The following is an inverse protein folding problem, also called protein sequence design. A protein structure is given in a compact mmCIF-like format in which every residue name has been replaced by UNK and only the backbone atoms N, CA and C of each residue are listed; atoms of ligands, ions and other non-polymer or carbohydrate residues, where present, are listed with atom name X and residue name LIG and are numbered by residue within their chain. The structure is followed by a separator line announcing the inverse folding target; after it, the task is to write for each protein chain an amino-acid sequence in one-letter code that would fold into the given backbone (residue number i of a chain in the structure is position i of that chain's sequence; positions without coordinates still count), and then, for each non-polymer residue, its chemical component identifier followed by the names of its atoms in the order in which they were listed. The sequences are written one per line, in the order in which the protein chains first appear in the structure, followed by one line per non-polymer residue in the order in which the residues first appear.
data_IF_926244711850
#
_entry.id   IF_926244711850
#
_cell.length_a   1.000
_cell.length_b   1.000
_cell.length_c   1.000
_cell.angle_alpha   90.00
_cell.angle_beta   90.00
_cell.angle_gamma   90.00
#
_symmetry.space_group_name_H-M   'P 1'
#
loop_
_entity.id
_entity.type
_entity.pdbx_description
1 polymer ?
#
# COMPACT_ATOMS: atom_id res chain seq x y z
N UNK A 1 14.47 -11.58 9.27
CA UNK A 1 13.20 -10.84 9.43
C UNK A 1 13.75 -9.22 9.45
N UNK A 2 13.00 -9.12 9.11
CA UNK A 2 13.52 -7.03 9.74
C UNK A 2 12.05 -6.71 10.72
N UNK A 3 13.17 -6.58 12.28
CA UNK A 3 11.55 -6.25 13.28
C UNK A 3 10.60 -5.40 13.21
N UNK A 4 10.41 -4.45 12.23
CA UNK A 4 10.36 -3.50 11.82
C UNK A 4 8.66 -4.40 11.24
N UNK A 5 8.78 -5.29 10.49
CA UNK A 5 7.45 -6.20 10.17
C UNK A 5 7.10 -7.27 10.56
N UNK A 6 8.11 -7.80 11.71
CA UNK A 6 7.69 -8.88 12.20
C UNK A 6 7.44 -8.64 13.79
N UNK A 7 7.69 -7.60 14.38
CA UNK A 7 6.69 -7.21 15.74
C UNK A 7 5.41 -7.72 16.14
N UNK A 8 5.42 -7.95 17.13
CA UNK A 8 4.06 -7.81 17.85
C UNK A 8 3.57 -6.65 17.92
N UNK A 9 2.19 -6.27 18.06
CA UNK A 9 1.60 -5.17 18.63
C UNK A 9 1.20 -5.07 19.82
N UNK A 10 2.57 -4.41 20.85
CA UNK A 10 2.63 -4.56 22.40
C UNK A 10 2.22 -3.28 22.80
N UNK A 11 1.41 -3.10 24.39
CA UNK A 11 1.34 -2.11 24.98
C UNK A 11 1.89 -2.56 26.69
N UNK A 12 2.57 -2.20 26.60
CA UNK A 12 3.41 -2.42 28.61
C UNK A 12 3.81 -3.89 28.46
N UNK A 13 4.30 -4.62 27.54
CA UNK A 13 4.53 -5.75 27.26
C UNK A 13 3.66 -6.99 27.17
N UNK A 14 2.33 -6.24 26.98
CA UNK A 14 1.27 -7.06 26.87
C UNK A 14 1.07 -6.93 25.30
N UNK A 15 0.41 -8.37 24.91
CA UNK A 15 0.52 -8.67 23.67
C UNK A 15 -1.01 -8.47 23.31
N UNK A 16 -1.17 -7.28 22.13
CA UNK A 16 -2.62 -7.30 21.15
C UNK A 16 -2.71 -7.26 19.87
N UNK A 17 -1.79 -7.71 19.46
CA UNK A 17 -1.84 -8.14 17.74
C UNK A 17 -0.50 -8.31 17.40
N UNK A 18 -0.84 -9.70 16.42
CA UNK A 18 0.05 -10.26 15.80
C UNK A 18 0.42 -9.79 14.34
N UNK A 19 1.49 -9.46 14.17
CA UNK A 19 1.70 -9.35 12.18
C UNK A 19 1.26 -10.58 11.52
N UNK A 20 0.71 -9.45 10.37
CA UNK A 20 0.05 -10.86 9.19
C UNK A 20 1.07 -10.57 7.83
N UNK A 21 0.82 -9.40 7.32
CA UNK A 21 1.24 -9.18 6.11
C UNK A 21 1.91 -7.78 6.14
N UNK A 22 3.24 -7.46 5.30
CA UNK A 22 3.52 -5.74 5.02
C UNK A 22 3.47 -5.64 3.87
N UNK A 23 3.93 -4.67 3.67
CA UNK A 23 4.13 -3.78 2.48
C UNK A 23 4.29 -2.36 2.05
N UNK A 24 4.56 -2.06 0.99
CA UNK A 24 4.68 -0.64 1.03
C UNK A 24 3.29 0.04 -0.03
N UNK A 25 3.15 1.37 -0.23
CA UNK A 25 2.28 2.25 -1.01
C UNK A 25 3.25 2.73 -2.12
N UNK A 26 3.24 2.52 -3.61
CA UNK A 26 3.80 3.05 -4.26
C UNK A 26 3.09 3.70 -5.55
N UNK A 27 3.43 3.69 -6.66
CA UNK A 27 2.68 4.73 -8.09
C UNK A 27 2.27 3.78 -8.54
N UNK A 28 1.30 3.31 -9.01
CA UNK A 28 0.79 2.60 -10.13
C UNK A 28 0.53 3.57 -11.31
N UNK A 29 1.34 3.06 -12.28
CA UNK A 29 1.93 3.82 -13.54
C UNK A 29 1.35 3.02 -15.28
N UNK A 30 0.52 4.03 -15.88
CA UNK A 30 0.06 2.87 -17.60
C UNK A 30 0.98 3.73 -18.35
N UNK A 31 2.33 2.85 -18.47
CA UNK A 31 3.62 3.53 -18.86
C UNK A 31 3.26 3.98 -20.59
N UNK A 32 2.02 3.35 -21.32
CA UNK A 32 1.30 3.35 -22.42
C UNK A 32 0.61 5.24 -22.56
N UNK A 33 0.80 5.51 -21.65
CA UNK A 33 -0.40 6.57 -21.61
C UNK A 33 0.47 8.06 -21.07
N UNK A 34 0.97 7.72 -20.03
CA UNK A 34 2.42 8.65 -19.66
C UNK A 34 3.63 7.54 -19.40
N UNK A 35 4.12 8.72 -20.70
CA UNK A 35 5.64 7.86 -21.22
C UNK A 35 6.65 8.69 -20.95
N UNK A 36 6.45 9.90 -19.76
CA UNK A 36 7.90 10.50 -18.63
C UNK A 36 8.16 9.53 -17.50
N UNK A 37 8.97 9.29 -17.31
CA UNK A 37 9.61 8.23 -15.95
C UNK A 37 8.90 9.07 -14.87
N UNK A 38 8.55 8.57 -13.98
CA UNK A 38 8.30 8.80 -12.74
C UNK A 38 9.29 7.80 -11.73
N UNK A 39 9.43 9.02 -10.71
CA UNK A 39 10.47 8.14 -9.30
C UNK A 39 10.23 9.09 -8.43
N UNK A 40 9.41 9.87 -8.43
CA UNK A 40 9.14 10.53 -7.13
C UNK A 40 7.51 10.87 -6.79
N UNK A 41 7.04 11.18 -5.37
CA UNK A 41 5.42 11.67 -5.39
C UNK A 41 5.51 13.02 -6.29
N UNK A 42 6.63 14.16 -5.99
CA UNK A 42 6.59 15.49 -6.74
C UNK A 42 6.18 15.24 -7.97
N UNK A 43 6.82 13.96 -8.99
CA UNK A 43 6.23 13.84 -10.21
C UNK A 43 4.89 13.04 -10.46
N UNK A 44 4.57 12.51 -9.16
CA UNK A 44 3.26 12.26 -9.25
C UNK A 44 2.16 13.70 -9.46
N UNK A 45 2.24 14.10 -8.33
CA UNK A 45 1.22 15.21 -8.15
C UNK A 45 1.58 16.41 -9.17
N UNK A 46 2.67 16.46 -9.57
CA UNK A 46 2.26 17.57 -10.72
C UNK A 46 1.95 16.80 -12.05
N UNK A 47 1.93 15.58 -12.34
CA UNK A 47 1.31 14.80 -13.51
C UNK A 47 -0.27 14.89 -13.51
N UNK A 48 -0.70 14.28 -11.91
CA UNK A 48 -1.93 14.55 -11.76
C UNK A 48 -2.19 15.69 -12.44
N UNK A 49 -1.99 16.76 -11.95
CA UNK A 49 -2.36 17.99 -12.63
C UNK A 49 -2.01 18.69 -13.99
N UNK A 50 -1.27 17.68 -14.78
CA UNK A 50 -1.25 17.93 -16.22
C UNK A 50 -1.41 16.78 -16.88
N UNK A 51 -0.61 16.24 -17.49
CA UNK A 51 -0.51 15.01 -18.34
C UNK A 51 -1.80 13.61 -17.88
N UNK A 52 -2.22 14.08 -16.37
CA UNK A 52 -2.88 12.90 -15.79
C UNK A 52 -4.25 13.40 -15.13
N UNK A 53 -4.64 15.03 -15.75
CA UNK A 53 -5.63 15.75 -15.58
C UNK A 53 -6.79 14.93 -16.10
N UNK A 54 -7.69 14.75 -14.75
CA UNK A 54 -8.92 13.53 -14.76
C UNK A 54 -8.83 12.10 -15.43
N UNK A 55 -7.29 11.60 -14.83
CA UNK A 55 -7.01 10.59 -15.22
C UNK A 55 -6.34 10.18 -13.90
N UNK A 56 -5.97 10.65 -12.87
CA UNK A 56 -5.26 10.51 -12.07
C UNK A 56 -6.45 9.41 -10.73
N UNK A 57 -6.27 8.88 -9.75
CA UNK A 57 -6.99 8.68 -8.26
C UNK A 57 -5.99 8.55 -7.37
N UNK A 58 -6.46 8.49 -6.25
CA UNK A 58 -5.81 8.77 -4.82
C UNK A 58 -6.51 7.88 -4.11
N UNK A 59 -6.09 6.93 -3.42
CA UNK A 59 -6.43 6.39 -2.30
C UNK A 59 -7.81 7.44 -1.32
N UNK A 60 -8.85 6.52 -0.85
CA UNK A 60 -9.50 7.07 0.08
C UNK A 60 -9.18 6.64 1.45
N UNK A 61 -7.95 6.91 1.68
CA UNK A 61 -7.04 6.49 3.28
C UNK A 61 -6.40 7.92 3.34
N UNK A 62 -6.47 8.44 4.73
CA UNK A 62 -6.12 9.49 4.53
C UNK A 62 -4.24 9.70 4.95
N UNK A 63 -4.16 8.36 5.37
CA UNK A 63 -2.80 8.25 6.49
C UNK A 63 -1.53 8.64 4.81
N UNK A 64 -2.39 7.70 4.13
CA UNK A 64 -1.39 7.56 2.75
C UNK A 64 -1.32 8.69 1.56
N UNK A 65 -2.61 9.19 1.57
CA UNK A 65 -3.16 10.54 0.52
C UNK A 65 -2.11 12.03 1.23
N UNK A 66 -2.52 12.23 2.67
CA UNK A 66 -1.66 12.84 3.83
C UNK A 66 0.02 12.91 3.51
N UNK A 67 -0.12 11.31 3.91
CA UNK A 67 1.87 11.44 3.81
C UNK A 67 2.17 11.58 2.66
N UNK A 68 1.62 10.95 1.45
CA UNK A 68 2.17 11.18 -0.03
C UNK A 68 2.52 12.93 -0.19
N UNK A 69 1.46 13.45 0.21
CA UNK A 69 1.49 15.15 0.01
C UNK A 69 2.38 15.53 1.00
N UNK A 70 2.76 15.05 2.07
CA UNK A 70 4.17 15.77 3.21
C UNK A 70 5.33 14.85 1.98
N UNK A 71 5.39 13.92 1.18
CA UNK A 71 6.51 13.67 0.88
C UNK A 71 7.00 14.65 -0.62
N UNK A 72 6.06 15.28 -1.37
CA UNK A 72 5.74 16.18 -2.24
C UNK A 72 6.74 17.36 -1.86
N UNK A 73 6.65 17.82 -0.42
CA UNK A 73 7.22 18.93 -0.32
C UNK A 73 8.64 18.58 0.47
N UNK A 74 8.86 17.18 0.55
CA UNK A 74 10.45 16.61 0.91
C UNK A 74 10.06 16.73 2.83
N UNK A 75 8.73 16.13 3.44
CA UNK A 75 8.61 16.59 4.89
C UNK A 75 8.62 14.99 5.04
N UNK A 76 8.49 14.51 6.70
CA UNK A 76 7.77 13.50 7.14
C UNK A 76 7.03 12.65 6.66
N UNK A 77 6.90 11.71 6.31
CA UNK A 77 5.09 11.02 5.85
C UNK A 77 4.47 10.99 7.17
N UNK A 78 5.02 11.04 8.14
CA UNK A 78 4.52 11.19 9.46
C UNK A 78 4.35 12.33 10.15
N UNK A 79 4.43 13.44 9.40
CA UNK A 79 4.67 15.17 10.22
C UNK A 79 3.44 14.91 10.94
N UNK A 80 3.58 15.66 11.85
CA UNK A 80 2.50 16.29 13.09
C UNK A 80 2.28 17.72 12.85
N UNK A 81 3.25 18.80 12.55
CA UNK A 81 3.37 20.29 12.38
C UNK A 81 2.16 20.48 11.71
N UNK A 82 1.46 21.39 12.32
CA UNK A 82 0.58 22.26 11.59
C UNK A 82 0.96 23.12 10.01
N UNK A 83 2.10 23.72 10.15
CA UNK A 83 2.49 24.12 9.21
C UNK A 83 3.00 22.94 8.34
N UNK A 84 3.66 21.94 8.00
CA UNK A 84 4.08 20.94 7.33
C UNK A 84 2.41 20.49 6.58
N UNK A 85 1.67 20.22 7.61
CA UNK A 85 -0.05 20.16 7.64
C UNK A 85 -0.76 20.75 6.27
N UNK A 86 -0.73 21.89 6.80
CA UNK A 86 -1.06 22.87 6.12
C UNK A 86 -0.82 23.25 4.11
N UNK A 87 0.55 23.25 4.10
CA UNK A 87 0.98 22.77 2.87
C UNK A 87 0.54 21.67 2.16
N UNK A 88 0.43 20.24 2.57
CA UNK A 88 -0.28 18.82 2.35
C UNK A 88 -1.49 19.35 1.85
N UNK A 89 -2.14 20.07 2.65
CA UNK A 89 -3.45 20.39 2.65
C UNK A 89 -3.83 21.02 1.56
N UNK A 90 -3.07 22.28 0.95
CA UNK A 90 -2.83 23.19 0.24
C UNK A 90 -2.98 22.45 -1.36
N UNK A 91 -1.92 21.28 -0.72
CA UNK A 91 -1.70 20.51 -2.53
C UNK A 91 -2.87 19.64 -2.51
N UNK A 92 -3.85 19.03 -1.60
CA UNK A 92 -4.91 18.19 -1.64
C UNK A 92 -5.97 19.01 -2.12
N UNK A 93 -6.11 20.13 -1.96
CA UNK A 93 -7.17 21.00 -1.85
C UNK A 93 -7.06 21.20 -3.63
N UNK A 94 -5.64 21.83 -3.98
CA UNK A 94 -5.28 21.91 -5.62
C UNK A 94 -5.57 20.72 -6.36
N UNK A 95 -5.16 19.57 -6.47
CA UNK A 95 -5.25 18.45 -7.18
C UNK A 95 -6.66 18.30 -7.07
N UNK A 96 -7.48 17.89 -6.07
CA UNK A 96 -8.42 17.59 -6.17
C UNK A 96 -9.16 17.93 -7.31
N UNK A 97 -9.93 19.16 -8.01
CA UNK A 97 -10.48 19.16 -8.82
C UNK A 97 -9.92 18.25 -10.67
N UNK A 98 -8.52 17.68 -10.44
CA UNK A 98 -8.06 17.32 -11.62
C UNK A 98 -8.46 15.62 -10.90
N UNK A 99 -8.69 15.30 -9.96
CA UNK A 99 -8.64 13.47 -9.76
C UNK A 99 -9.66 12.87 -10.58
N UNK A 100 -9.62 11.63 -11.24
CA UNK A 100 -11.10 11.09 -11.24
C UNK A 100 -11.43 10.20 -9.96
N UNK A 101 -11.19 10.19 -9.56
CA UNK A 101 -11.91 9.56 -8.34
C UNK A 101 -10.95 9.29 -6.87
N UNK A 102 -11.21 9.82 -5.92
CA UNK A 102 -10.89 9.23 -4.57
C UNK A 102 -11.70 8.07 -3.91
N UNK A 103 -10.30 6.62 -3.95
CA UNK A 103 -10.37 5.41 -3.80
C UNK A 103 -9.97 4.54 -3.63
N UNK A 104 -9.97 3.77 -3.15
CA UNK A 104 -9.28 2.44 -2.70
C UNK A 104 -9.39 1.25 -3.45
N UNK A 105 -10.76 1.13 -4.10
CA UNK A 105 -10.74 0.94 -5.04
C UNK A 105 -10.05 0.71 -6.58
N UNK A 106 -9.06 1.01 -6.66
CA UNK A 106 -8.76 1.73 -8.07
C UNK A 106 -8.40 0.88 -9.50
N UNK A 107 -8.27 -0.59 -9.06
CA UNK A 107 -7.70 -1.37 -9.84
C UNK A 107 -9.05 -1.62 -11.74
N UNK A 108 -10.23 -1.73 -11.09
CA UNK A 108 -10.52 -1.80 -12.29
C UNK A 108 -10.89 -0.40 -12.96
N UNK A 109 -10.74 0.84 -12.51
CA UNK A 109 -10.90 1.80 -13.31
C UNK A 109 -8.94 2.04 -14.05
N UNK A 110 -7.87 1.56 -13.36
CA UNK A 110 -6.78 1.09 -13.95
C UNK A 110 -6.93 -0.25 -15.42
N UNK A 111 -7.30 -1.26 -15.04
CA UNK A 111 -7.74 -1.88 -16.19
C UNK A 111 -8.51 -1.64 -17.06
N UNK A 112 -9.59 -0.85 -16.92
CA UNK A 112 -10.26 -0.45 -18.24
C UNK A 112 -9.50 1.40 -18.89
N UNK A 113 -8.57 1.87 -18.31
CA UNK A 113 -8.00 2.82 -18.38
C UNK A 113 -8.72 4.16 -18.61
N UNK A 114 -9.45 4.28 -17.50
CA UNK A 114 -10.42 5.44 -16.99
C UNK A 114 -9.29 6.24 -16.67
N UNK A 115 -8.65 5.41 -15.66
CA UNK A 115 -7.40 6.40 -14.54
C UNK A 115 -6.34 5.77 -15.29
N UNK A 116 -4.99 6.31 -15.52
CA UNK A 116 -3.73 5.96 -15.94
C UNK A 116 -2.62 5.94 -14.88
N UNK A 117 -3.10 6.65 -13.96
CA UNK A 117 -1.85 6.17 -12.54
C UNK A 117 -2.61 6.74 -11.52
N UNK A 118 -2.28 5.59 -10.19
CA UNK A 118 -2.64 6.18 -8.67
C UNK A 118 -1.70 5.54 -7.88
N UNK A 119 -1.76 6.11 -6.69
CA UNK A 119 -0.97 5.47 -5.70
C UNK A 119 -1.66 4.33 -5.24
N UNK A 120 -0.85 3.04 -4.96
CA UNK A 120 -1.27 1.66 -5.07
C UNK A 120 -0.76 0.37 -4.01
N UNK A 121 -1.43 0.02 -3.47
CA UNK A 121 -0.78 -1.14 -2.29
C UNK A 121 0.38 -1.83 -3.38
N UNK A 122 1.09 -2.72 -2.75
CA UNK A 122 2.12 -3.80 -3.30
C UNK A 122 1.92 -4.48 -4.16
N UNK A 123 0.58 -5.51 -3.15
CA UNK A 123 0.51 -6.43 -3.62
C UNK A 123 -0.93 -6.36 -4.96
N UNK A 124 -1.60 -4.80 -5.09
CA UNK A 124 -2.57 -4.81 -5.80
C UNK A 124 -1.76 -4.69 -7.13
N UNK A 125 -0.61 -3.41 -6.76
CA UNK A 125 0.59 -3.20 -8.08
C UNK A 125 1.08 -4.10 -8.68
N UNK A 126 1.04 -5.69 -8.17
CA UNK A 126 2.28 -6.51 -8.37
C UNK A 126 1.17 -7.20 -9.54
N UNK A 127 -0.17 -7.25 -8.55
CA UNK A 127 -1.37 -8.01 -9.49
C UNK A 127 -1.44 -7.01 -10.88
N UNK A 128 -1.53 -5.76 -10.61
CA UNK A 128 -2.14 -5.00 -12.14
C UNK A 128 -0.80 -4.87 -13.19
N UNK A 129 0.41 -5.09 -12.25
CA UNK A 129 1.26 -5.36 -13.43
C UNK A 129 1.58 -6.53 -14.30
N UNK A 130 1.55 -7.79 -13.41
CA UNK A 130 0.76 -9.30 -14.35
C UNK A 130 -0.05 -8.97 -15.28
N UNK A 131 -1.13 -8.55 -14.51
CA UNK A 131 -2.39 -8.45 -15.57
C UNK A 131 -1.73 -7.59 -16.93
N UNK A 132 -1.46 -6.48 -17.06
CA UNK A 132 -1.33 -5.51 -17.97
C UNK A 132 0.35 -4.90 -17.47
N UNK A 133 1.35 -5.70 -18.56
CA UNK A 133 2.86 -5.63 -18.12
C UNK A 133 3.07 -4.29 -18.16
N UNK A 134 2.16 -3.19 -18.45
CA UNK A 134 2.49 -1.53 -18.78
C UNK A 134 2.35 -1.02 -18.14
N UNK A 135 1.50 -1.39 -16.90
CA UNK A 135 1.66 -0.81 -15.37
C UNK A 135 2.65 -1.10 -15.05
N UNK A 136 3.47 0.14 -14.55
CA UNK A 136 4.52 0.01 -13.83
C UNK A 136 4.36 0.59 -12.40
N UNK A 137 4.92 -0.36 -11.63
CA UNK A 137 4.75 -0.27 -9.75
C UNK A 137 6.62 0.55 -9.39
N UNK A 138 6.05 1.75 -8.98
CA UNK A 138 7.11 2.65 -8.98
C UNK A 138 7.35 3.50 -7.13
N UNK A 139 8.35 2.78 -6.85
CA UNK A 139 8.41 3.34 -5.46
C UNK A 139 8.86 4.80 -5.23
N UNK A 140 8.33 5.90 -4.58
CA UNK A 140 9.20 7.39 -5.10
C UNK A 140 10.51 7.79 -4.07
N UNK A 141 11.43 7.98 -4.85
CA UNK A 141 13.06 7.94 -4.17
C UNK A 141 12.72 9.19 -3.09
N UNK A 142 11.58 9.59 -2.09
CA UNK A 142 11.93 10.43 -1.17
C UNK A 142 11.21 9.13 -0.32
N UNK A 143 10.93 8.14 -0.36
CA UNK A 143 10.13 7.44 0.32
C UNK A 143 9.18 7.37 0.29
N UNK A 144 8.30 6.65 1.40
CA UNK A 144 6.67 6.83 0.87
C UNK A 144 6.07 6.14 2.48
N UNK A 145 5.18 5.43 2.09
CA UNK A 145 4.33 4.17 3.18
C UNK A 145 5.49 2.70 3.28
N UNK A 146 5.94 2.85 4.36
CA UNK A 146 5.69 0.87 4.62
C UNK A 146 4.33 0.87 5.92
N UNK A 147 4.11 -0.28 5.48
CA UNK A 147 2.48 -0.88 6.01
C UNK A 147 2.91 -1.84 6.92
N UNK A 148 2.03 -2.55 7.77
CA UNK A 148 2.27 -3.80 8.13
C UNK A 148 0.71 -4.03 8.70
N UNK A 149 -0.02 -4.78 8.24
CA UNK A 149 -1.03 -5.41 9.14
C UNK A 149 -1.11 -6.43 10.08
N UNK A 150 -2.47 -6.47 11.14
CA UNK A 150 -1.84 -7.37 12.02
C UNK A 150 -3.43 -7.67 12.43
N UNK A 151 -3.41 -9.01 12.80
CA UNK A 151 -4.89 -9.59 13.49
C UNK A 151 -4.71 -9.70 14.43
N UNK A 152 -6.09 -8.71 15.49
CA UNK A 152 -6.00 -8.93 16.25
C UNK A 152 -7.50 -9.42 17.18
N UNK A 153 -7.61 -9.44 18.62
CA UNK A 153 -9.19 -9.94 18.73
C UNK A 153 -10.04 -8.72 19.41
N UNK A 154 -10.87 -8.28 18.83
CA UNK A 154 -11.19 -6.94 19.57
C UNK A 154 -11.52 -7.24 21.26
N UNK A 155 -11.51 -6.26 22.25
CA UNK A 155 -11.87 -6.50 23.87
C UNK A 155 -13.44 -7.23 23.69
N UNK A 156 -14.51 -6.90 22.87
CA UNK A 156 -15.68 -7.15 23.40
C UNK A 156 -15.82 -8.61 22.28
N UNK A 157 -15.12 -8.95 21.72
CA UNK A 157 -15.53 -10.22 21.20
C UNK A 157 -16.60 -11.33 21.85
N UNK A 158 -17.81 -11.43 21.27
CA UNK A 158 -18.24 -12.38 21.97
C UNK A 158 -18.15 -13.54 22.08
N UNK A 159 -17.16 -14.16 21.32
CA UNK A 159 -16.23 -15.46 21.47
C UNK A 159 -14.48 -15.25 20.98
N UNK A 160 -13.66 -14.68 22.22
CA UNK A 160 -12.78 -15.07 22.16
C UNK A 160 -11.89 -16.36 21.95
N UNK A 161 -12.21 -17.38 22.74
CA UNK A 161 -12.05 -18.92 22.37
C UNK A 161 -12.04 -19.22 20.80
N UNK A 162 -13.20 -18.69 20.59
CA UNK A 162 -13.21 -18.86 18.95
C UNK A 162 -12.13 -17.99 17.99
N UNK A 163 -11.97 -16.33 18.36
CA UNK A 163 -11.38 -15.94 17.40
C UNK A 163 -10.14 -16.19 17.67
N UNK A 164 -9.25 -16.86 18.95
CA UNK A 164 -7.65 -17.52 19.05
C UNK A 164 -7.82 -18.59 18.11
N UNK A 165 -8.47 -19.56 18.36
CA UNK A 165 -8.85 -20.45 17.47
C UNK A 165 -8.56 -20.74 16.01
N UNK A 166 -9.32 -19.59 15.30
CA UNK A 166 -9.50 -19.01 14.13
C UNK A 166 -7.73 -18.34 13.67
N UNK A 167 -7.27 -17.12 14.83
CA UNK A 167 -6.34 -17.01 14.57
C UNK A 167 -4.94 -17.83 14.38
N UNK A 168 -4.98 -18.51 15.13
CA UNK A 168 -3.95 -20.23 15.05
C UNK A 168 -3.96 -20.74 13.78
N UNK A 169 -5.07 -21.21 13.16
CA UNK A 169 -5.32 -21.69 12.00
C UNK A 169 -4.77 -20.67 10.94
N UNK A 170 -5.26 -19.25 10.76
CA UNK A 170 -4.61 -18.57 9.73
C UNK A 170 -3.07 -18.39 9.93
N UNK A 171 -2.43 -18.31 11.43
CA UNK A 171 -1.28 -18.50 11.28
C UNK A 171 -0.25 -19.91 10.93
N UNK A 172 -1.11 -20.68 10.38
CA UNK A 172 -0.45 -21.98 9.95
C UNK A 172 0.22 -21.88 8.97
N UNK A 173 1.26 -22.44 8.53
CA UNK A 173 2.13 -21.80 7.64
C UNK A 173 1.58 -21.93 6.45
N UNK A 174 0.93 -23.72 6.24
CA UNK A 174 0.12 -24.52 5.29
C UNK A 174 -0.76 -23.55 4.85
N UNK A 175 -1.52 -22.88 5.67
CA UNK A 175 -2.95 -22.48 5.46
C UNK A 175 -2.56 -20.97 5.34
N UNK A 176 -1.92 -20.06 5.67
CA UNK A 176 -1.23 -18.78 5.50
C UNK A 176 -0.79 -18.59 3.77
N UNK A 177 -0.03 -19.85 3.65
CA UNK A 177 0.47 -20.18 1.80
C UNK A 177 -0.43 -19.50 1.10
N UNK A 178 -1.78 -20.18 1.15
CA UNK A 178 -2.78 -20.13 0.14
C UNK A 178 -3.05 -18.36 0.69
N UNK A 179 -3.42 -18.07 1.80
CA UNK A 179 -3.91 -16.87 1.63
C UNK A 179 -2.95 -15.57 1.25
N UNK A 180 -1.19 -16.16 0.99
CA UNK A 180 -0.85 -14.88 0.40
C UNK A 180 -0.97 -14.85 -1.20
N UNK A 181 -1.06 -16.21 -1.67
CA UNK A 181 -1.20 -16.96 -2.67
C UNK A 181 -2.61 -16.00 -3.64
N UNK A 182 -3.65 -16.07 -2.90
CA UNK A 182 -5.10 -15.39 -3.06
C UNK A 182 -4.76 -13.81 -3.09
N UNK A 183 -3.97 -13.11 -2.47
CA UNK A 183 -4.52 -11.69 -1.77
C UNK A 183 -2.73 -11.13 -2.19
N UNK A 184 -1.47 -12.01 -2.85
CA UNK A 184 -0.92 -11.11 -3.81
C UNK A 184 0.25 -10.91 -2.16
N UNK A 185 -0.20 -10.84 -1.28
CA UNK A 185 0.61 -9.60 -0.08
C UNK A 185 1.98 -10.52 0.30
N UNK A 186 3.11 -9.86 1.07
CA UNK A 186 4.08 -10.19 0.92
C UNK A 186 3.92 -10.74 2.44
N UNK A 187 4.44 -12.00 2.75
CA UNK A 187 4.78 -12.61 4.21
C UNK A 187 5.56 -11.91 5.24
N UNK A 188 5.28 -11.92 6.22
CA UNK A 188 5.83 -11.25 7.59
C UNK A 188 6.51 -12.88 7.94
N UNK A 189 6.34 -14.14 7.78
CA UNK A 189 6.55 -15.13 7.96
C UNK A 189 7.66 -16.06 7.44
N UNK A 190 8.87 -15.96 7.62
CA UNK A 190 10.25 -16.59 6.75
C UNK A 190 9.79 -18.41 6.73
N UNK A 191 8.61 -18.66 7.80
CA UNK A 191 8.21 -20.24 7.43
C UNK A 191 6.75 -20.25 6.08
N UNK A 192 6.47 -18.98 6.11
CA UNK A 192 5.23 -19.40 4.87
C UNK A 192 6.48 -18.94 3.69
N UNK A 193 7.09 -17.98 3.93
CA UNK A 193 7.91 -17.78 2.78
C UNK A 193 8.79 -18.76 2.17
N UNK A 194 8.90 -19.75 3.22
CA UNK A 194 9.80 -20.73 2.32
C UNK A 194 8.66 -21.62 1.83
N UNK A 195 7.76 -21.79 1.81
CA UNK A 195 6.68 -22.53 1.16
C UNK A 195 6.31 -21.87 -0.20
N UNK A 196 6.34 -20.21 -0.36
CA UNK A 196 5.62 -19.39 -1.53
C UNK A 196 6.48 -20.21 -2.69
N UNK A 197 5.84 -20.46 -4.03
CA UNK A 197 6.68 -20.08 -5.17
C UNK A 197 7.68 -19.31 -5.49
N UNK A 198 8.57 -19.56 -6.11
CA UNK A 198 9.74 -18.89 -6.71
C UNK A 198 9.53 -17.88 -7.13
N UNK A 199 8.73 -17.95 -8.27
CA UNK A 199 7.75 -17.02 -8.94
C UNK A 199 7.56 -15.89 -8.16
N UNK A 200 6.80 -16.03 -6.93
CA UNK A 200 6.80 -14.53 -5.75
C UNK A 200 7.49 -14.06 -4.91
N UNK A 201 8.45 -15.18 -4.65
CA UNK A 201 9.60 -14.68 -3.65
C UNK A 201 10.57 -13.96 -4.67
N UNK A 202 10.50 -13.99 -6.18
CA UNK A 202 11.72 -13.34 -7.04
C UNK A 202 11.12 -12.19 -7.39
N UNK A 203 9.68 -11.55 -7.25
CA UNK A 203 9.14 -10.69 -7.70
C UNK A 203 9.62 -9.11 -7.00
N UNK A 204 10.50 -8.54 -7.65
CA UNK A 204 11.00 -6.81 -7.13
C UNK A 204 9.77 -5.75 -6.75
N UNK A 205 8.55 -6.53 -7.03
CA UNK A 205 7.29 -5.50 -6.56
C UNK A 205 6.89 -5.90 -5.04
N UNK A 206 7.07 -7.28 -4.86
CA UNK A 206 7.01 -7.83 -3.43
C UNK A 206 8.01 -7.63 -2.45
N UNK A 207 8.98 -8.13 -2.73
CA UNK A 207 10.55 -8.53 -2.30
C UNK A 207 11.55 -8.02 -2.92
#
# INVERSE_FOLDING_TARGET
EDPRFTSEGTIDGTIYAVPKNWGTTGIAINTKKLTKPMTSWKEFWDTAMAEGDGRTMVHDYQLTTIGNALKYYGYSFNSLKPDELAKAEELLLKVKPHLFAVSSDYQPSMRAGDAWMTMCWTNDGAQLHRDIPEIAYVLGKEGGEIWTDFYAIPKDAPNKPAGYALLNYLMNPKVAVKEHLANGAPSIDARVNALLPKEVMDNPILY
#
